data_IF_193379558514
#
_entry.id   IF_193379558514
#
_cell.length_a   1.000
_cell.length_b   1.000
_cell.length_c   1.000
_cell.angle_alpha   90.00
_cell.angle_beta   90.00
_cell.angle_gamma   90.00
#
_symmetry.space_group_name_H-M   'P 1'
#
loop_
_entity.id
_entity.type
_entity.pdbx_description
1 polymer ?
#
# COMPACT_ATOMS: atom_id res chain seq x y z
N UNK A 1 -1.78 -20.95 15.40
CA UNK A 1 -2.44 -20.07 14.66
C UNK A 1 -1.03 -19.63 13.01
N UNK A 2 -1.53 -18.90 12.02
CA UNK A 2 -0.32 -18.55 11.24
C UNK A 2 -0.57 -16.98 11.79
N UNK A 3 0.66 -16.57 11.65
CA UNK A 3 1.10 -15.18 11.68
C UNK A 3 0.42 -14.30 10.92
N UNK A 4 0.04 -12.97 10.91
CA UNK A 4 -0.87 -12.10 10.03
C UNK A 4 -0.57 -12.18 8.90
N UNK A 5 0.88 -11.28 8.45
CA UNK A 5 1.51 -11.55 7.57
C UNK A 5 1.60 -12.81 6.54
N UNK A 6 2.01 -13.94 7.23
CA UNK A 6 2.20 -15.33 6.53
C UNK A 6 0.58 -15.50 6.15
N UNK A 7 -0.29 -15.21 6.58
CA UNK A 7 -1.91 -15.20 5.59
C UNK A 7 -1.91 -14.66 5.39
N UNK A 8 -1.73 -13.36 5.01
CA UNK A 8 -1.74 -12.71 3.82
C UNK A 8 -0.99 -13.07 2.62
N UNK A 9 -0.31 -13.53 2.76
CA UNK A 9 1.11 -14.45 1.56
C UNK A 9 0.07 -15.45 0.94
N UNK A 10 -0.77 -16.48 2.18
CA UNK A 10 -1.25 -17.52 1.69
C UNK A 10 -3.02 -17.01 0.83
N UNK A 11 -3.55 -16.55 1.48
CA UNK A 11 -4.51 -15.43 0.37
C UNK A 11 -4.16 -14.54 -0.72
N UNK A 12 -3.34 -14.64 -0.78
CA UNK A 12 -2.56 -13.41 -1.98
C UNK A 12 -2.62 -14.81 -3.39
N UNK A 13 -1.55 -15.72 -2.80
CA UNK A 13 -1.60 -16.88 -3.58
C UNK A 13 -3.00 -17.35 -3.85
N UNK A 14 -3.78 -17.41 -3.38
CA UNK A 14 -5.13 -18.43 -3.34
C UNK A 14 -6.33 -17.71 -4.09
N UNK A 15 -6.32 -16.32 -3.98
CA UNK A 15 -7.39 -15.20 -3.99
C UNK A 15 -7.29 -13.87 -5.03
N UNK A 16 -5.95 -13.95 -5.41
CA UNK A 16 -5.63 -12.82 -5.81
C UNK A 16 -5.78 -13.24 -7.15
N UNK A 17 -6.47 -12.38 -8.16
CA UNK A 17 -6.23 -12.87 -9.58
C UNK A 17 -4.59 -12.68 -10.04
N UNK A 18 -4.51 -13.42 -11.36
CA UNK A 18 -3.20 -13.75 -11.39
C UNK A 18 -2.78 -13.14 -12.84
N UNK A 19 -1.64 -12.13 -12.72
CA UNK A 19 -1.01 -11.47 -13.82
C UNK A 19 0.22 -11.30 -13.53
N UNK A 20 0.92 -11.34 -15.14
CA UNK A 20 2.42 -10.79 -15.29
C UNK A 20 2.81 -9.56 -13.82
N UNK A 21 4.20 -9.94 -13.19
CA UNK A 21 4.72 -8.93 -12.18
C UNK A 21 5.70 -8.76 -12.96
N UNK A 22 5.93 -7.73 -12.61
CA UNK A 22 7.99 -7.34 -12.85
C UNK A 22 8.12 -6.26 -11.75
N UNK A 23 9.69 -6.67 -11.52
CA UNK A 23 10.43 -5.91 -10.60
C UNK A 23 11.34 -4.64 -11.39
N UNK A 24 11.31 -3.23 -11.09
CA UNK A 24 12.14 -2.28 -11.96
C UNK A 24 12.74 -1.22 -11.26
N UNK A 25 13.54 -0.61 -11.58
CA UNK A 25 14.41 0.25 -10.96
C UNK A 25 13.86 2.11 -11.18
N UNK A 26 13.36 2.72 -10.85
CA UNK A 26 12.81 4.36 -11.59
C UNK A 26 14.15 5.23 -10.80
N UNK A 27 14.86 5.88 -11.61
CA UNK A 27 15.43 7.04 -10.84
C UNK A 27 13.99 8.52 -10.56
N UNK A 28 14.16 8.45 -9.55
CA UNK A 28 13.00 9.66 -9.08
C UNK A 28 14.29 10.82 -8.09
N UNK A 29 13.94 11.69 -8.43
CA UNK A 29 15.11 12.93 -7.84
C UNK A 29 16.98 12.38 -7.60
N UNK A 30 16.87 12.03 -6.29
CA UNK A 30 18.10 11.38 -5.48
C UNK A 30 18.01 10.34 -5.12
N UNK A 31 16.76 9.37 -5.45
CA UNK A 31 15.94 8.34 -5.06
C UNK A 31 16.18 7.05 -6.10
N UNK A 32 16.14 5.66 -6.12
CA UNK A 32 16.03 4.78 -6.75
C UNK A 32 14.85 4.55 -6.28
N UNK A 33 14.08 4.25 -6.81
CA UNK A 33 12.71 3.50 -6.55
C UNK A 33 12.19 2.64 -7.26
N UNK A 34 12.19 1.03 -6.39
CA UNK A 34 11.99 -0.38 -6.44
C UNK A 34 10.71 -0.38 -6.64
N UNK A 35 9.95 -1.11 -7.50
CA UNK A 35 8.72 -0.81 -7.84
C UNK A 35 8.30 -2.40 -8.17
N UNK A 36 7.31 -3.26 -7.61
CA UNK A 36 7.20 -4.52 -7.21
C UNK A 36 5.36 -4.76 -7.60
N UNK A 37 4.77 -4.43 -8.44
CA UNK A 37 3.13 -4.78 -8.56
C UNK A 37 3.04 -6.32 -8.68
N UNK A 38 1.65 -6.10 -7.91
CA UNK A 38 1.21 -7.60 -7.94
C UNK A 38 0.99 -8.33 -8.89
N UNK A 39 0.35 -7.38 -9.60
CA UNK A 39 0.05 -7.47 -11.19
C UNK A 39 0.07 -6.41 -12.64
N UNK A 40 0.84 -6.59 -13.34
CA UNK A 40 0.61 -5.52 -14.54
C UNK A 40 0.16 -6.37 -15.82
N UNK A 41 -0.53 -5.21 -16.70
CA UNK A 41 -0.88 -5.40 -17.83
C UNK A 41 -0.55 -4.28 -19.02
N UNK A 42 -0.84 -4.13 -20.12
CA UNK A 42 -0.37 -3.02 -21.31
C UNK A 42 -1.38 -1.48 -20.65
N UNK A 43 -2.38 -1.97 -19.96
CA UNK A 43 -3.11 -1.17 -19.47
C UNK A 43 -3.37 -0.49 -17.99
N UNK A 44 -2.77 -1.50 -17.39
CA UNK A 44 -3.56 -1.47 -15.81
C UNK A 44 -2.20 -1.64 -15.05
N UNK A 45 -2.40 -1.15 -13.67
CA UNK A 45 -1.44 -2.20 -12.29
C UNK A 45 -2.99 -2.69 -11.79
N UNK A 46 -2.27 -3.94 -11.23
CA UNK A 46 -2.93 -4.40 -10.43
C UNK A 46 -2.23 -4.31 -8.77
N UNK A 47 -3.10 -4.61 -7.35
CA UNK A 47 -2.68 -4.81 -6.69
C UNK A 47 -4.16 -5.60 -5.37
N UNK A 48 -3.01 -6.05 -4.77
CA UNK A 48 -4.14 -7.05 -3.97
C UNK A 48 -3.80 -6.61 -2.24
N UNK A 49 -5.03 -6.72 -1.47
CA UNK A 49 -4.95 -6.90 -0.25
C UNK A 49 -5.55 -7.64 0.67
N UNK A 50 -5.20 -8.23 1.84
CA UNK A 50 -6.45 -8.53 2.67
C UNK A 50 -6.51 -7.83 3.82
N UNK A 51 -7.54 -8.12 4.63
CA UNK A 51 -7.92 -7.30 5.43
C UNK A 51 -8.82 -8.18 6.67
N UNK A 52 -8.94 -8.00 7.58
CA UNK A 52 -9.74 -9.25 8.80
C UNK A 52 -11.16 -8.35 8.54
N UNK A 53 -11.41 -7.47 8.52
CA UNK A 53 -12.75 -6.85 9.27
C UNK A 53 -13.38 -5.94 8.24
N UNK A 54 -14.68 -5.34 7.87
CA UNK A 54 -15.10 -4.04 7.17
C UNK A 54 -14.34 -2.86 7.70
N UNK A 55 -14.06 -2.78 9.05
CA UNK A 55 -13.86 -1.54 9.70
C UNK A 55 -12.39 -1.67 9.67
N UNK A 56 -11.31 -2.67 8.89
CA UNK A 56 -10.39 -2.28 8.81
C UNK A 56 -10.11 -1.85 7.23
N UNK A 57 -10.94 -2.33 6.40
CA UNK A 57 -10.99 -1.93 5.10
C UNK A 57 -11.19 -0.81 5.19
N UNK A 58 -12.19 0.21 5.69
CA UNK A 58 -11.83 2.10 5.29
C UNK A 58 -10.59 2.49 5.71
N UNK A 59 -9.20 1.73 6.22
CA UNK A 59 -7.90 2.12 6.83
C UNK A 59 -7.39 1.69 5.53
N UNK A 60 -7.51 0.40 5.29
CA UNK A 60 -7.08 -0.44 4.15
C UNK A 60 -6.65 0.50 2.37
N UNK A 61 -8.50 0.46 2.60
CA UNK A 61 -8.64 0.96 0.84
C UNK A 61 -7.82 2.22 0.68
N UNK A 62 -7.37 3.13 1.26
CA UNK A 62 -6.66 4.68 1.07
C UNK A 62 -5.13 4.35 0.59
N UNK A 63 -4.62 3.32 1.39
CA UNK A 63 -3.45 2.96 1.34
C UNK A 63 -3.22 2.13 -0.17
N UNK A 64 -4.06 1.20 -0.25
CA UNK A 64 -3.85 -0.24 -1.58
C UNK A 64 -3.97 1.00 -2.90
N UNK A 65 -4.90 2.03 -2.45
CA UNK A 65 -4.92 3.13 -3.91
C UNK A 65 -3.85 3.81 -4.18
N UNK A 66 -3.17 4.53 -3.16
CA UNK A 66 -2.00 4.80 -3.27
C UNK A 66 -1.22 4.12 -3.79
N UNK A 67 -0.84 2.87 -3.41
CA UNK A 67 0.56 2.07 -3.54
C UNK A 67 0.09 1.73 -4.98
N UNK A 68 -1.22 1.79 -5.66
CA UNK A 68 -1.25 1.35 -7.07
C UNK A 68 -1.32 2.60 -8.25
N UNK A 69 -1.48 3.81 -7.45
CA UNK A 69 -1.42 5.07 -7.96
C UNK A 69 0.59 5.13 -7.94
N UNK A 70 0.94 5.09 -7.12
CA UNK A 70 2.34 5.19 -7.46
C UNK A 70 2.98 3.95 -8.42
N UNK A 71 2.41 3.14 -8.74
CA UNK A 71 2.57 1.61 -9.44
C UNK A 71 2.33 2.30 -10.63
N UNK A 72 1.36 2.76 -10.72
CA UNK A 72 0.42 3.34 -11.99
C UNK A 72 1.66 4.72 -12.89
N UNK A 73 1.73 5.32 -12.31
CA UNK A 73 3.04 6.67 -12.25
C UNK A 73 4.00 6.38 -12.71
N UNK A 74 4.79 5.09 -11.95
CA UNK A 74 5.91 4.93 -12.54
C UNK A 74 5.87 3.59 -13.60
N UNK A 75 5.47 2.76 -13.81
CA UNK A 75 5.15 1.75 -14.65
C UNK A 75 3.93 2.48 -15.73
N UNK A 76 4.00 3.58 -15.81
CA UNK A 76 3.20 4.67 -17.27
C UNK A 76 1.91 3.61 -17.48
N UNK A 77 0.99 3.11 -16.51
CA UNK A 77 -0.71 2.64 -16.63
C UNK A 77 -1.02 3.62 -16.84
N UNK A 78 -2.40 3.59 -17.05
CA UNK A 78 -3.88 4.69 -17.09
C UNK A 78 -4.60 4.69 -16.22
N UNK A 79 -4.58 3.02 -15.96
CA UNK A 79 -5.52 2.38 -14.75
C UNK A 79 -5.31 1.75 -13.81
N UNK A 80 -6.02 1.55 -13.00
CA UNK A 80 -5.57 0.35 -11.92
C UNK A 80 -6.78 -0.20 -10.69
N UNK A 81 -6.49 -1.20 -11.36
CA UNK A 81 -7.36 -2.28 -10.26
C UNK A 81 -6.78 -2.94 -8.80
N UNK A 82 -7.64 -2.61 -8.00
CA UNK A 82 -7.42 -3.08 -6.82
C UNK A 82 -8.24 -3.87 -6.28
N UNK A 83 -7.55 -5.03 -5.44
CA UNK A 83 -8.48 -5.77 -4.66
C UNK A 83 -8.46 -6.16 -3.19
N UNK A 84 -9.56 -6.00 -2.42
CA UNK A 84 -9.31 -6.07 -0.83
C UNK A 84 -10.31 -6.96 -0.53
N UNK A 85 -9.42 -8.49 -0.44
CA UNK A 85 -10.50 -9.54 0.51
C UNK A 85 -10.59 -9.34 1.94
N UNK A 86 -11.50 -9.17 2.36
CA UNK A 86 -12.62 -8.95 3.82
C UNK A 86 -12.82 -10.42 4.41
N UNK A 87 -11.74 -11.14 5.33
CA UNK A 87 -11.42 -12.08 5.72
C UNK A 87 -12.60 -12.91 6.34
N UNK A 88 -13.35 -11.41 7.07
CA UNK A 88 -14.93 -11.99 8.09
C UNK A 88 -16.13 -12.44 7.38
N UNK A 89 -16.00 -11.56 6.33
CA UNK A 89 -17.00 -11.48 5.24
C UNK A 89 -16.88 -12.90 4.21
N UNK A 90 -15.76 -13.04 4.01
CA UNK A 90 -15.19 -13.88 2.89
C UNK A 90 -15.48 -13.15 1.61
N UNK A 91 -15.45 -12.29 1.25
CA UNK A 91 -15.76 -11.22 -0.02
C UNK A 91 -14.34 -10.39 -0.10
N UNK A 92 -14.42 -10.40 -1.56
CA UNK A 92 -13.74 -9.63 -2.56
C UNK A 92 -14.34 -8.37 -2.96
N UNK A 93 -13.56 -7.32 -2.35
CA UNK A 93 -14.10 -5.68 -3.05
C UNK A 93 -13.16 -5.09 -4.27
N UNK A 94 -13.67 -5.54 -5.30
CA UNK A 94 -12.81 -4.73 -6.52
C UNK A 94 -13.13 -3.48 -6.96
N UNK A 95 -11.94 -2.52 -7.04
CA UNK A 95 -12.20 -1.43 -7.80
C UNK A 95 -10.93 -1.26 -8.71
N UNK A 96 -11.60 -0.43 -9.35
CA UNK A 96 -11.34 -0.05 -11.14
C UNK A 96 -11.34 1.63 -11.32
N UNK A 97 -10.13 1.84 -11.36
CA UNK A 97 -10.39 3.37 -11.55
C UNK A 97 -9.04 3.57 -12.19
N UNK A 98 -9.15 4.83 -12.63
CA UNK A 98 -8.04 6.01 -13.40
C UNK A 98 -6.87 5.77 -12.35
N UNK A 99 -5.32 5.42 -12.43
CA UNK A 99 -4.19 6.21 -11.89
C UNK A 99 -4.14 7.87 -11.54
N UNK A 100 -4.19 7.99 -10.08
CA UNK A 100 -4.34 9.62 -9.86
C UNK A 100 -2.69 9.82 -9.36
N UNK A 101 -2.29 10.54 -11.01
CA UNK A 101 -0.86 10.73 -10.80
C UNK A 101 -1.07 12.13 -9.78
N UNK A 102 -1.60 12.87 -9.63
CA UNK A 102 -1.42 13.84 -8.98
C UNK A 102 -1.23 13.46 -6.96
N UNK A 103 -2.30 12.49 -6.88
CA UNK A 103 -1.71 11.65 -5.64
C UNK A 103 -0.72 10.77 -5.66
N UNK A 104 0.09 10.00 -6.59
CA UNK A 104 1.19 9.52 -6.82
C UNK A 104 2.30 10.70 -5.96
N UNK A 105 2.49 11.48 -7.14
CA UNK A 105 2.92 12.77 -6.38
C UNK A 105 3.43 13.27 -5.01
N UNK A 106 2.21 13.32 -4.92
CA UNK A 106 1.99 13.97 -3.20
C UNK A 106 2.49 13.36 -2.19
N UNK A 107 2.24 12.11 -2.62
CA UNK A 107 2.46 10.84 -1.61
C UNK A 107 4.39 10.62 -1.67
N UNK A 108 4.88 11.14 -2.41
CA UNK A 108 6.32 10.74 -3.21
C UNK A 108 6.90 12.17 -2.52
N UNK A 109 6.36 13.65 -2.79
CA UNK A 109 6.56 14.59 -2.47
C UNK A 109 7.09 14.54 -0.38
N UNK A 110 5.91 13.86 0.16
CA UNK A 110 5.60 13.57 1.28
C UNK A 110 6.42 13.13 2.19
N UNK A 111 6.78 12.03 1.39
CA UNK A 111 7.85 11.00 1.68
C UNK A 111 8.96 12.00 1.42
N UNK A 112 10.07 12.44 0.66
CA UNK A 112 10.82 13.05 0.41
C UNK A 112 10.76 14.41 1.66
N UNK A 113 9.54 15.24 2.05
CA UNK A 113 9.89 16.09 2.99
C UNK A 113 10.37 15.73 4.01
N UNK A 114 9.79 14.29 4.53
CA UNK A 114 10.47 13.75 6.01
C UNK A 114 11.66 13.35 6.22
N UNK A 115 12.01 12.79 4.81
CA UNK A 115 13.79 12.85 4.64
C UNK A 115 14.46 13.60 4.31
N UNK A 116 14.25 14.88 3.86
CA UNK A 116 15.15 15.99 4.22
C UNK A 116 14.58 16.68 5.49
N UNK A 117 14.15 16.28 6.50
CA UNK A 117 14.02 16.76 8.54
C UNK A 117 13.42 17.01 8.37
N UNK A 118 11.91 16.90 7.41
CA UNK A 118 10.17 17.56 8.41
C UNK A 118 9.92 16.45 8.97
N UNK A 119 9.39 17.02 10.02
CA UNK A 119 9.11 16.04 11.05
C UNK A 119 7.47 15.34 10.64
N UNK A 120 7.62 14.28 10.54
CA UNK A 120 6.24 12.93 10.09
C UNK A 120 5.23 13.36 10.93
N UNK A 121 4.12 13.16 10.11
CA UNK A 121 3.09 13.12 10.39
C UNK A 121 2.59 11.75 11.38
N UNK A 122 2.17 12.01 12.55
CA UNK A 122 2.24 10.42 12.72
C UNK A 122 1.36 9.34 12.50
N UNK A 123 1.24 8.29 12.18
CA UNK A 123 -0.07 7.62 11.67
C UNK A 123 -1.14 7.07 12.55
N UNK A 124 -2.36 6.90 11.70
CA UNK A 124 -3.77 6.44 12.79
C UNK A 124 -3.10 5.20 14.02
N UNK A 125 -3.15 5.71 15.29
CA UNK A 125 -2.86 5.02 16.42
C UNK A 125 -3.13 3.48 16.56
N UNK A 126 -3.91 2.92 15.08
CA UNK A 126 -4.29 1.32 15.21
C UNK A 126 -2.56 0.55 14.88
N UNK A 127 -1.87 1.80 13.67
CA UNK A 127 -0.71 1.07 13.23
C UNK A 127 0.22 1.03 14.49
N UNK A 128 0.38 1.92 15.43
CA UNK A 128 1.44 1.80 16.22
C UNK A 128 0.68 0.55 17.72
N UNK A 129 -0.25 0.02 17.33
CA UNK A 129 -0.72 -0.72 18.41
C UNK A 129 -0.16 -2.28 18.21
N UNK A 130 0.26 -2.64 17.57
CA UNK A 130 1.49 -3.62 16.83
C UNK A 130 2.40 -3.55 16.36
N UNK A 131 3.07 -2.17 16.80
CA UNK A 131 4.25 -1.94 15.85
C UNK A 131 5.30 -2.34 16.78
N UNK A 132 6.38 -3.48 16.55
CA UNK A 132 7.39 -3.97 17.41
C UNK A 132 8.23 -2.69 17.83
N UNK A 133 8.48 -1.51 17.28
CA UNK A 133 9.16 -0.41 17.78
C UNK A 133 8.43 0.46 18.70
N UNK A 134 7.04 0.23 19.07
CA UNK A 134 6.37 1.47 19.43
C UNK A 134 6.94 1.98 21.05
N UNK A 135 7.64 1.20 21.71
CA UNK A 135 8.19 1.37 23.35
C UNK A 135 9.25 2.31 23.14
N UNK A 136 10.16 2.31 21.40
CA UNK A 136 11.52 2.91 21.64
C UNK A 136 11.37 4.27 20.65
N UNK A 137 9.99 4.05 19.46
CA UNK A 137 9.45 5.08 18.87
C UNK A 137 9.08 6.88 19.40
N UNK A 138 10.02 7.50 18.91
CA UNK A 138 9.62 8.91 19.46
C UNK A 138 8.31 9.37 19.34
N UNK A 139 8.08 9.18 18.27
CA UNK A 139 6.63 9.85 17.58
C UNK A 139 5.61 9.26 18.45
N UNK A 140 5.60 8.14 18.63
CA UNK A 140 4.64 7.35 19.18
C UNK A 140 4.36 7.77 20.82
N UNK A 141 5.58 7.34 21.39
CA UNK A 141 6.07 8.05 23.50
C UNK A 141 5.56 10.03 23.17
N UNK A 142 5.46 10.58 22.33
CA UNK A 142 5.48 11.83 22.67
C UNK A 142 3.48 12.17 22.11
N UNK A 143 3.37 11.61 21.18
CA UNK A 143 1.84 11.84 20.87
C UNK A 143 0.69 10.89 21.24
N UNK A 144 0.99 9.62 21.61
CA UNK A 144 0.09 8.46 22.05
C UNK A 144 0.16 8.30 24.06
N UNK A 145 1.10 8.37 24.41
CA UNK A 145 1.95 7.69 25.63
C UNK A 145 1.71 9.27 26.69
#
# INVERSE_FOLDING_TARGET
ELDAKRRGEVLQELLAEKYPTIRWNFKWNNYIVVGVPDGITEDFVYEFKTTSSRFLYNYIKPVALAQADLYGYFFRRQRKRVQIHIVEEKQTETLESNVDVDNALRVLDSFKEVDEGQEPKPPKEWKCRSCEFKDTCPLYIHTFK
#
